data_IF_754512056127
#
_entry.id   IF_754512056127
#
_cell.length_a   1.000
_cell.length_b   1.000
_cell.length_c   1.000
_cell.angle_alpha   90.00
_cell.angle_beta   90.00
_cell.angle_gamma   90.00
#
_symmetry.space_group_name_H-M   'P 1'
#
loop_
_entity.id
_entity.type
_entity.pdbx_description
1 polymer ?
#
# COMPACT_ATOMS: atom_id res chain seq x y z
N UNK A 1 56.63 4.48 11.73
CA UNK A 1 55.20 5.16 11.12
C UNK A 1 53.91 4.70 12.02
N UNK A 2 53.14 5.87 12.30
CA UNK A 2 51.88 5.95 12.84
C UNK A 2 50.90 5.24 11.76
N UNK A 3 49.68 4.75 12.39
CA UNK A 3 48.68 4.42 11.47
C UNK A 3 47.54 6.17 11.07
N UNK A 4 47.03 5.80 10.19
CA UNK A 4 46.56 7.21 9.89
C UNK A 4 45.21 6.94 10.77
N UNK A 5 45.03 7.76 10.93
CA UNK A 5 43.83 8.68 11.70
C UNK A 5 42.31 7.98 10.79
N UNK A 6 41.42 7.38 11.66
CA UNK A 6 40.47 6.59 10.78
C UNK A 6 39.42 7.64 11.00
N UNK A 7 39.28 8.95 11.65
CA UNK A 7 37.99 9.56 11.74
C UNK A 7 38.09 10.96 11.14
N UNK A 8 37.07 11.27 10.47
CA UNK A 8 37.07 12.68 9.72
C UNK A 8 37.08 13.78 10.82
N UNK A 9 37.48 15.23 10.35
CA UNK A 9 37.67 16.20 11.20
C UNK A 9 36.15 16.59 12.06
N UNK A 10 36.14 16.76 13.62
CA UNK A 10 34.52 17.09 14.26
C UNK A 10 34.52 18.73 13.84
N UNK A 11 33.55 18.89 13.39
CA UNK A 11 33.25 20.49 13.61
C UNK A 11 32.91 20.95 14.93
N UNK A 12 32.94 22.14 14.98
CA UNK A 12 32.26 23.16 15.94
C UNK A 12 30.57 22.28 16.49
N UNK A 13 30.49 22.07 17.82
CA UNK A 13 29.11 21.91 18.17
C UNK A 13 27.71 22.76 17.32
N UNK A 14 28.05 23.57 16.95
CA UNK A 14 27.06 24.99 16.12
C UNK A 14 27.18 24.12 15.01
N UNK A 15 28.23 23.94 14.09
CA UNK A 15 28.13 23.25 12.88
C UNK A 15 27.98 22.20 12.61
N UNK A 16 27.71 20.93 14.04
CA UNK A 16 27.33 19.62 13.81
C UNK A 16 25.89 19.77 13.69
N UNK A 17 25.50 20.57 14.67
CA UNK A 17 23.65 20.80 14.58
C UNK A 17 23.07 21.22 13.58
N UNK A 18 24.30 22.20 12.73
CA UNK A 18 23.45 22.97 11.50
C UNK A 18 23.14 22.09 10.54
N UNK A 19 24.57 21.14 10.75
CA UNK A 19 24.46 19.99 9.75
C UNK A 19 23.10 19.02 9.80
N UNK A 20 23.06 18.54 11.03
CA UNK A 20 22.10 17.47 11.05
C UNK A 20 20.58 18.27 10.64
N UNK A 21 20.48 19.50 11.24
CA UNK A 21 19.01 20.29 10.86
C UNK A 21 18.80 20.31 9.56
N UNK A 22 20.19 20.45 8.46
CA UNK A 22 19.48 20.48 7.15
C UNK A 22 19.40 19.16 6.72
N UNK A 23 20.02 17.91 6.92
CA UNK A 23 19.49 16.49 6.79
C UNK A 23 18.46 16.26 7.37
N UNK A 24 17.93 16.47 8.70
CA UNK A 24 16.73 16.12 8.72
C UNK A 24 15.50 16.65 8.17
N UNK A 25 15.72 18.13 8.00
CA UNK A 25 15.32 18.84 6.61
C UNK A 25 14.71 18.08 5.33
N UNK A 26 15.73 17.76 4.86
CA UNK A 26 15.93 16.86 3.47
C UNK A 26 15.05 15.61 3.18
N UNK A 27 15.20 14.65 4.37
CA UNK A 27 14.87 13.58 4.97
C UNK A 27 13.29 14.05 5.34
N UNK A 28 12.70 14.80 6.10
CA UNK A 28 11.04 15.58 6.20
C UNK A 28 10.52 15.92 5.13
N UNK A 29 11.34 16.60 4.24
CA UNK A 29 10.72 16.92 2.54
C UNK A 29 10.31 15.84 1.56
N UNK A 30 11.45 15.01 1.85
CA UNK A 30 11.52 13.45 0.85
C UNK A 30 10.63 12.68 1.28
N UNK A 31 10.12 12.75 2.70
CA UNK A 31 9.35 11.72 3.23
C UNK A 31 7.56 11.56 2.63
N UNK A 32 7.53 10.12 1.90
CA UNK A 32 6.36 10.19 1.40
C UNK A 32 5.10 10.95 2.72
N UNK A 33 4.17 11.57 1.24
CA UNK A 33 3.19 12.27 2.60
C UNK A 33 2.13 11.00 2.73
N UNK A 34 1.70 11.18 3.76
CA UNK A 34 0.92 9.31 3.83
C UNK A 34 -0.13 10.17 4.32
N UNK A 35 -1.72 9.88 3.79
CA UNK A 35 -2.83 10.18 4.50
C UNK A 35 -2.95 9.78 6.03
N UNK A 36 -3.57 10.18 6.53
CA UNK A 36 -3.68 10.47 7.86
C UNK A 36 -4.65 9.34 7.65
N UNK A 37 -5.21 8.09 8.26
CA UNK A 37 -6.01 7.47 8.54
C UNK A 37 -7.33 7.67 9.18
N UNK A 38 -8.20 8.03 9.12
CA UNK A 38 -9.23 9.00 9.85
C UNK A 38 -9.28 7.89 10.98
N UNK A 39 -9.69 9.24 12.39
CA UNK A 39 -9.90 8.35 13.56
C UNK A 39 -10.90 7.23 13.29
N UNK A 40 -11.04 6.16 13.92
CA UNK A 40 -12.30 4.96 14.01
C UNK A 40 -13.70 5.71 14.74
N UNK A 41 -13.36 6.51 15.86
CA UNK A 41 -14.23 7.18 16.71
C UNK A 41 -14.41 8.46 16.57
N UNK A 42 -14.29 9.71 15.45
CA UNK A 42 -14.80 10.71 15.08
C UNK A 42 -14.54 10.74 13.63
N UNK A 43 -16.24 10.52 13.15
CA UNK A 43 -16.53 10.61 11.87
C UNK A 43 -15.99 12.09 11.45
N UNK A 44 -14.95 12.62 10.88
CA UNK A 44 -14.88 13.15 10.25
C UNK A 44 -15.43 13.34 8.82
N UNK A 45 -16.36 14.25 8.39
CA UNK A 45 -16.82 14.60 7.34
C UNK A 45 -16.02 15.34 6.31
N UNK A 46 -14.93 16.01 6.65
CA UNK A 46 -14.11 16.06 5.98
C UNK A 46 -12.79 15.19 5.62
N UNK A 47 -12.70 14.28 4.26
CA UNK A 47 -11.28 13.83 4.01
C UNK A 47 -10.08 14.47 3.49
N UNK A 48 -9.24 14.94 4.32
CA UNK A 48 -8.47 15.98 4.40
C UNK A 48 -6.92 15.63 3.49
N UNK A 49 -7.59 14.63 2.43
CA UNK A 49 -6.85 14.04 1.52
C UNK A 49 -7.38 14.16 -0.11
N UNK A 50 -8.61 15.35 0.22
CA UNK A 50 -8.95 15.64 -1.36
C UNK A 50 -7.40 16.59 -2.11
N UNK A 51 -7.05 15.39 -2.51
CA UNK A 51 -5.66 16.04 -3.53
C UNK A 51 -6.42 16.64 -4.58
N UNK A 52 -5.93 17.85 -4.58
CA UNK A 52 -6.86 18.51 -6.38
C UNK A 52 -6.83 17.57 -7.08
N UNK A 53 -8.02 17.00 -8.30
CA UNK A 53 -8.07 16.43 -8.62
C UNK A 53 -7.48 17.22 -10.00
N UNK A 54 -5.82 16.61 -10.28
CA UNK A 54 -5.14 17.26 -11.57
C UNK A 54 -6.02 16.73 -12.81
N UNK A 55 -6.63 17.58 -13.09
CA UNK A 55 -8.06 17.23 -14.09
C UNK A 55 -7.27 17.03 -15.37
N UNK A 56 -6.03 17.29 -15.86
CA UNK A 56 -5.61 17.15 -17.04
C UNK A 56 -4.54 15.78 -17.05
N UNK A 57 -5.23 14.93 -16.78
CA UNK A 57 -4.32 13.55 -17.03
C UNK A 57 -4.96 12.66 -18.46
N UNK A 58 -3.82 11.80 -19.57
CA UNK A 58 -4.34 11.27 -20.59
C UNK A 58 -5.21 10.21 -20.56
N UNK A 59 -5.20 9.66 -19.36
CA UNK A 59 -6.66 8.55 -18.82
C UNK A 59 -7.91 9.30 -18.69
N UNK A 60 -7.90 10.20 -18.53
CA UNK A 60 -9.53 10.83 -18.13
C UNK A 60 -9.70 11.30 -19.53
N UNK A 61 -8.98 12.18 -20.17
CA UNK A 61 -9.68 12.12 -21.57
C UNK A 61 -10.18 11.05 -22.67
N UNK A 62 -9.37 10.31 -22.54
CA UNK A 62 -9.60 8.80 -23.09
C UNK A 62 -10.95 8.62 -22.59
N UNK A 63 -11.03 9.07 -21.16
CA UNK A 63 -12.64 7.74 -20.57
C UNK A 63 -13.74 9.11 -21.03
N UNK A 64 -13.66 10.59 -21.28
CA UNK A 64 -14.61 11.51 -21.29
C UNK A 64 -15.06 10.58 -23.06
N UNK A 65 -13.99 10.71 -24.04
CA UNK A 65 -14.32 10.24 -25.27
C UNK A 65 -14.62 8.87 -25.76
N UNK A 66 -14.55 7.78 -24.38
CA UNK A 66 -15.17 6.34 -24.40
C UNK A 66 -16.68 7.22 -24.15
N UNK A 67 -16.91 7.93 -22.77
CA UNK A 67 -18.18 7.74 -22.73
C UNK A 67 -18.97 8.85 -23.41
N UNK A 68 -18.63 9.55 -24.24
CA UNK A 68 -19.05 10.48 -25.58
C UNK A 68 -19.54 9.60 -26.57
N UNK A 69 -19.06 8.45 -26.70
CA UNK A 69 -19.12 7.48 -27.65
C UNK A 69 -20.29 6.70 -27.37
N UNK A 70 -21.39 6.62 -27.73
CA UNK A 70 -22.70 6.18 -27.23
C UNK A 70 -23.21 4.45 -28.28
N UNK A 71 -21.62 3.95 -28.70
CA UNK A 71 -22.03 2.63 -29.80
C UNK A 71 -21.74 1.62 -28.94
N UNK A 72 -22.87 0.80 -28.38
CA UNK A 72 -23.19 -0.29 -27.84
C UNK A 72 -22.33 -1.16 -28.53
N UNK A 73 -21.29 -1.34 -27.31
CA UNK A 73 -20.50 -2.34 -27.22
C UNK A 73 -21.21 -3.91 -27.61
N UNK A 74 -21.19 -4.66 -28.66
CA UNK A 74 -21.45 -5.46 -29.14
C UNK A 74 -20.75 -6.89 -28.31
N UNK A 75 -20.62 -7.03 -26.96
CA UNK A 75 -20.48 -8.21 -26.53
C UNK A 75 -20.84 -9.59 -27.04
N UNK A 76 -20.45 -10.05 -28.14
CA UNK A 76 -20.60 -11.46 -28.63
C UNK A 76 -20.08 -12.38 -27.75
N UNK A 77 -20.93 -12.73 -26.72
CA UNK A 77 -20.70 -13.54 -25.84
C UNK A 77 -19.93 -14.81 -25.86
N UNK A 78 -18.25 -15.00 -26.09
CA UNK A 78 -17.48 -15.82 -26.17
C UNK A 78 -18.04 -17.06 -25.38
N UNK A 79 -18.48 -17.89 -26.41
CA UNK A 79 -18.42 -19.23 -25.16
C UNK A 79 -17.71 -19.56 -24.43
N UNK A 80 -17.51 -19.84 -22.87
CA UNK A 80 -16.67 -20.42 -22.29
C UNK A 80 -16.60 -21.70 -22.10
N UNK A 81 -15.17 -22.25 -23.05
CA UNK A 81 -15.02 -23.24 -23.49
C UNK A 81 -14.79 -23.73 -22.13
N UNK A 82 -15.22 -25.02 -21.81
CA UNK A 82 -15.65 -26.15 -20.76
C UNK A 82 -14.26 -26.78 -20.85
N UNK A 83 -12.99 -26.04 -20.53
CA UNK A 83 -11.48 -26.06 -20.40
C UNK A 83 -11.26 -26.96 -18.80
N UNK A 84 -12.53 -26.84 -18.09
CA UNK A 84 -12.33 -27.12 -16.48
C UNK A 84 -12.67 -28.42 -16.02
N UNK A 85 -11.66 -29.63 -16.12
CA UNK A 85 -12.06 -30.58 -15.90
C UNK A 85 -11.82 -30.87 -14.12
N UNK A 86 -12.94 -31.37 -13.95
CA UNK A 86 -13.05 -31.13 -12.13
C UNK A 86 -12.15 -32.45 -11.98
N UNK A 87 -10.93 -32.25 -11.48
CA UNK A 87 -10.07 -33.63 -10.53
C UNK A 87 -10.33 -33.83 -9.39
N UNK A 88 -10.77 -35.10 -9.53
CA UNK A 88 -10.72 -35.96 -8.38
C UNK A 88 -9.74 -35.62 -6.95
N UNK A 89 -8.51 -34.64 -7.19
CA UNK A 89 -7.51 -34.61 -6.19
C UNK A 89 -7.35 -34.13 -5.17
N UNK A 90 -8.17 -33.44 -4.28
CA UNK A 90 -9.28 -33.03 -3.07
C UNK A 90 -9.92 -34.44 -2.81
N UNK A 91 -10.36 -35.39 -2.73
CA UNK A 91 -11.26 -36.24 -2.66
C UNK A 91 -10.87 -36.42 -1.11
N UNK A 92 -9.61 -37.59 -1.38
CA UNK A 92 -9.02 -38.37 -0.65
C UNK A 92 -8.36 -37.40 0.39
N UNK A 93 -7.88 -35.92 0.30
CA UNK A 93 -7.75 -35.11 1.47
C UNK A 93 -8.62 -34.84 2.74
N UNK A 94 -9.54 -35.54 2.55
CA UNK A 94 -10.32 -35.34 3.54
C UNK A 94 -10.18 -35.76 4.78
N UNK A 95 -9.73 -35.68 6.05
CA UNK A 95 -9.54 -36.02 7.71
C UNK A 95 -8.17 -36.36 7.78
N UNK A 96 -6.81 -35.63 7.80
CA UNK A 96 -6.12 -35.61 9.28
C UNK A 96 -6.94 -35.07 9.91
N UNK A 97 -6.82 -35.45 11.34
CA UNK A 97 -7.85 -35.62 12.08
C UNK A 97 -7.50 -33.65 12.61
N UNK A 98 -8.72 -33.30 12.48
CA UNK A 98 -8.78 -31.84 13.27
C UNK A 98 -9.63 -32.24 14.72
N UNK A 99 -8.56 -32.39 15.25
CA UNK A 99 -8.86 -32.36 16.80
C UNK A 99 -8.59 -30.85 16.98
N UNK A 100 -9.38 -30.15 17.13
CA UNK A 100 -9.71 -28.80 18.13
C UNK A 100 -9.29 -28.92 19.72
N UNK A 101 -8.63 -28.57 20.03
CA UNK A 101 -7.51 -28.25 21.17
C UNK A 101 -9.17 -27.06 22.14
N UNK A 102 -9.98 -27.62 22.65
CA UNK A 102 -10.76 -27.00 23.78
C UNK A 102 -10.28 -26.83 24.93
N UNK A 103 -9.33 -25.13 25.22
CA UNK A 103 -9.09 -24.94 26.92
C UNK A 103 -10.22 -25.36 27.57
N UNK A 104 -10.55 -25.99 28.24
CA UNK A 104 -11.10 -26.14 29.52
C UNK A 104 -10.90 -25.13 30.79
N UNK A 105 -11.34 -23.72 30.44
CA UNK A 105 -11.31 -22.98 31.45
C UNK A 105 -11.83 -23.77 32.64
N UNK A 106 -10.31 -23.85 33.45
CA UNK A 106 -10.49 -24.26 34.98
C UNK A 106 -10.91 -23.20 35.87
N UNK A 107 -12.29 -23.35 36.44
CA UNK A 107 -13.01 -22.18 37.42
C UNK A 107 -12.27 -22.40 38.57
N UNK A 108 -11.67 -21.34 39.00
CA UNK A 108 -10.90 -20.98 40.92
C UNK A 108 -12.12 -21.75 41.89
#
# INVERSE_FOLDING_TARGET
MSRPARSDAHLSPEGEAAMEAEVREYYDEAAPKRHSKPSRSEPSAVYTDALVPDDSHPELDRFQQLEAHTEKLVCEGGKAGDEFVETEYYKDLGCVGKQHHTVRNVAA
#
